data_IF_998813802068
#
_entry.id   IF_998813802068
#
_cell.length_a   1.000
_cell.length_b   1.000
_cell.length_c   1.000
_cell.angle_alpha   90.00
_cell.angle_beta   90.00
_cell.angle_gamma   90.00
#
_symmetry.space_group_name_H-M   'P 1'
#
loop_
_entity.id
_entity.type
_entity.pdbx_description
1 polymer ?
#
# COMPACT_ATOMS: atom_id res chain seq x y z
N UNK A 1 -27.38 1.28 5.13
CA UNK A 1 -26.41 2.11 4.15
C UNK A 1 -25.03 1.70 4.73
N UNK A 2 -24.30 0.91 3.68
CA UNK A 2 -22.92 0.76 4.40
C UNK A 2 -21.89 0.86 5.08
N UNK A 3 -21.60 0.41 6.78
CA UNK A 3 -20.41 1.05 7.40
C UNK A 3 -19.36 0.45 7.13
N UNK A 4 -18.92 0.92 5.98
CA UNK A 4 -16.92 0.02 5.34
C UNK A 4 -16.17 1.98 5.80
N UNK A 5 -16.85 2.53 6.93
CA UNK A 5 -15.44 3.41 6.92
C UNK A 5 -14.48 2.96 7.91
N UNK A 6 -13.07 3.37 7.77
CA UNK A 6 -12.20 2.91 8.39
C UNK A 6 -11.60 1.74 8.76
N UNK A 7 -11.05 1.06 8.26
CA UNK A 7 -9.55 1.27 7.58
C UNK A 7 -9.56 1.12 6.21
N UNK A 8 -10.47 0.24 5.30
CA UNK A 8 -10.51 0.06 4.20
C UNK A 8 -10.32 0.97 2.96
N UNK A 9 -9.86 2.24 3.70
CA UNK A 9 -9.71 3.71 2.46
C UNK A 9 -8.31 3.28 2.34
N UNK A 10 -7.69 3.47 3.48
CA UNK A 10 -6.49 3.70 3.47
C UNK A 10 -5.67 2.98 2.43
N UNK A 11 -5.90 1.76 3.26
CA UNK A 11 -5.44 0.37 2.64
C UNK A 11 -5.68 -0.16 0.83
N UNK A 12 -6.90 0.28 0.69
CA UNK A 12 -7.26 -0.27 -0.85
C UNK A 12 -6.44 1.40 -1.70
N UNK A 13 -6.37 2.83 -1.04
CA UNK A 13 -5.65 3.65 -1.67
C UNK A 13 -4.30 3.33 -1.80
N UNK A 14 -3.48 2.65 -1.13
CA UNK A 14 -1.97 1.97 -0.65
C UNK A 14 -1.81 0.76 -1.85
N UNK A 15 -2.52 -0.48 -1.96
CA UNK A 15 -3.25 -1.41 -2.92
C UNK A 15 -3.07 -0.70 -4.42
N UNK A 16 -4.16 0.34 -4.55
CA UNK A 16 -3.99 1.02 -5.72
C UNK A 16 -2.77 2.02 -6.25
N UNK A 17 -1.95 2.11 -5.14
CA UNK A 17 -0.31 3.25 -5.37
C UNK A 17 0.50 1.92 -5.75
N UNK A 18 0.59 0.95 -5.43
CA UNK A 18 1.54 -0.49 -5.42
C UNK A 18 1.22 -1.06 -6.75
N UNK A 19 -0.23 -1.13 -7.30
CA UNK A 19 -0.63 -1.79 -8.45
C UNK A 19 0.20 -0.79 -9.73
N UNK A 20 -0.44 0.51 -9.25
CA UNK A 20 0.24 2.08 -10.18
C UNK A 20 1.90 1.94 -10.48
N UNK A 21 2.27 1.29 -9.37
CA UNK A 21 3.97 1.51 -9.43
C UNK A 21 4.35 -0.21 -10.33
N UNK A 22 3.81 -1.09 -10.21
CA UNK A 22 3.94 -2.40 -11.13
C UNK A 22 3.73 -2.49 -12.55
N UNK A 23 2.66 -1.32 -12.54
CA UNK A 23 2.40 -1.09 -14.06
C UNK A 23 3.37 0.06 -14.86
N UNK A 24 3.72 0.73 -13.68
CA UNK A 24 4.85 1.70 -14.46
C UNK A 24 5.89 0.68 -14.58
N UNK A 25 6.31 -0.35 -13.69
CA UNK A 25 7.52 -0.73 -13.68
C UNK A 25 7.51 -2.10 -14.95
N UNK A 26 6.36 -2.40 -15.41
CA UNK A 26 5.77 -3.12 -16.49
C UNK A 26 6.20 -2.65 -18.31
N UNK A 27 5.64 -0.93 -17.78
CA UNK A 27 6.03 0.12 -19.26
C UNK A 27 7.51 0.46 -19.21
N UNK A 28 7.93 0.27 -18.22
CA UNK A 28 9.71 1.15 -18.02
C UNK A 28 10.69 -0.51 -18.42
N UNK A 29 11.17 -0.12 -19.57
CA UNK A 29 12.33 -1.10 -20.05
C UNK A 29 13.69 -1.60 -19.46
N UNK A 30 13.67 -0.50 -18.68
CA UNK A 30 14.88 -0.90 -18.25
C UNK A 30 14.85 -2.15 -16.41
N UNK A 31 15.93 -2.81 -16.69
CA UNK A 31 15.44 -4.45 -15.88
C UNK A 31 15.74 -3.75 -14.41
N UNK A 32 16.65 -2.24 -13.89
CA UNK A 32 16.96 -1.75 -12.49
C UNK A 32 15.68 -0.69 -12.21
N UNK A 33 15.07 -0.28 -12.82
CA UNK A 33 14.32 0.56 -12.49
C UNK A 33 12.61 -0.38 -12.53
N UNK A 34 12.66 -1.42 -13.28
CA UNK A 34 11.43 -2.30 -12.86
C UNK A 34 11.49 -3.06 -11.99
N UNK A 35 12.99 -4.00 -11.28
CA UNK A 35 13.04 -4.12 -9.77
C UNK A 35 12.89 -3.21 -9.04
N UNK A 36 13.17 -1.64 -8.87
CA UNK A 36 12.62 -0.67 -7.99
C UNK A 36 11.00 -0.55 -7.82
N UNK A 37 10.58 -0.04 -8.92
CA UNK A 37 9.47 -0.17 -8.34
C UNK A 37 8.44 -0.76 -8.08
N UNK A 38 9.26 -2.47 -8.31
CA UNK A 38 8.49 -3.58 -8.04
C UNK A 38 8.66 -3.91 -6.61
N UNK A 39 9.96 -3.48 -5.93
CA UNK A 39 10.37 -3.48 -4.62
C UNK A 39 9.25 -2.19 -3.84
N UNK A 40 9.21 -1.33 -4.15
CA UNK A 40 8.41 0.14 -3.89
C UNK A 40 7.16 -0.47 -3.87
N UNK A 41 6.35 -1.01 -4.83
CA UNK A 41 5.17 -1.36 -4.61
C UNK A 41 4.58 -2.51 -3.79
N UNK A 42 5.63 -3.58 -3.60
CA UNK A 42 5.61 -4.56 -2.40
C UNK A 42 6.32 -3.70 -1.22
N UNK A 43 6.45 -2.68 -1.02
CA UNK A 43 6.66 -2.39 0.52
C UNK A 43 5.72 -1.59 0.60
N UNK A 44 4.78 -1.24 0.07
CA UNK A 44 3.64 -0.18 0.21
C UNK A 44 2.51 -1.06 0.18
N UNK A 45 2.94 -2.31 -0.28
CA UNK A 45 1.56 -3.63 0.20
C UNK A 45 1.91 -4.28 1.08
N UNK A 46 2.92 -4.08 2.29
CA UNK A 46 3.38 -4.18 3.53
C UNK A 46 3.50 -3.41 4.55
N UNK A 47 3.54 -1.90 4.20
CA UNK A 47 3.59 -1.00 5.08
C UNK A 47 1.49 -0.97 5.49
N UNK A 48 0.97 -1.02 3.92
CA UNK A 48 -0.45 -1.12 4.50
C UNK A 48 -1.08 -2.26 5.18
N UNK A 49 -0.50 -3.49 4.94
CA UNK A 49 -1.15 -4.18 5.88
C UNK A 49 -0.60 -3.86 7.49
N UNK A 50 0.95 -3.52 7.44
CA UNK A 50 1.41 -2.99 8.84
C UNK A 50 0.77 -1.52 9.69
N UNK A 51 0.61 -0.97 8.71
CA UNK A 51 0.18 0.67 9.46
C UNK A 51 -1.57 0.31 9.75
N UNK A 52 -2.21 -0.64 9.20
CA UNK A 52 -2.99 -1.35 9.73
C UNK A 52 -3.14 -2.16 11.20
N UNK A 53 -2.57 -2.53 11.32
CA UNK A 53 -1.82 -2.82 12.62
C UNK A 53 -1.63 -1.48 13.82
N UNK A 54 -0.69 -0.75 13.46
CA UNK A 54 -0.56 0.08 14.57
C UNK A 54 -1.40 1.39 14.57
N UNK A 55 -2.18 1.59 13.78
CA UNK A 55 -3.24 2.17 13.68
C UNK A 55 -4.07 1.89 14.79
N UNK A 56 -4.46 0.25 14.93
CA UNK A 56 -4.73 0.17 16.12
C UNK A 56 -4.91 -0.16 17.54
N UNK A 57 -3.33 -0.31 17.91
CA UNK A 57 -2.24 0.10 18.90
C UNK A 57 -2.01 1.20 19.21
N UNK A 58 -2.71 2.45 18.87
CA UNK A 58 -2.75 4.09 19.26
C UNK A 58 -4.24 4.30 19.20
N UNK A 59 -5.02 3.64 19.91
CA UNK A 59 -6.72 4.09 20.96
C UNK A 59 -6.47 3.16 22.15
N UNK A 60 -5.81 3.39 23.10
CA UNK A 60 -5.97 3.05 24.15
C UNK A 60 -4.89 3.95 25.68
N UNK A 61 -4.86 5.04 25.40
CA UNK A 61 -4.19 6.25 26.36
C UNK A 61 -5.07 6.62 27.20
N UNK A 62 -5.97 6.58 27.53
CA UNK A 62 -6.60 7.22 28.94
C UNK A 62 -7.16 6.31 30.16
#
# INVERSE_FOLDING_TARGET
MNAASRPAGRSQQMRQKASELSQAAERTTDPEHRVRLQQKAQRLLTESEQDGNEADEWVGGR
#
